data_IF_265263745858
#
_entry.id   IF_265263745858
#
_cell.length_a   1.000
_cell.length_b   1.000
_cell.length_c   1.000
_cell.angle_alpha   90.00
_cell.angle_beta   90.00
_cell.angle_gamma   90.00
#
_symmetry.space_group_name_H-M   'P 1'
#
loop_
_entity.id
_entity.type
_entity.pdbx_description
1 polymer ?
#
# COMPACT_ATOMS: atom_id res chain seq x y z
N UNK A 1 0.57 -6.80 31.60
CA UNK A 1 1.71 -6.70 30.60
C UNK A 1 3.13 -6.88 31.34
N UNK A 2 3.64 -7.76 30.35
CA UNK A 2 5.68 -7.30 30.73
C UNK A 2 6.41 -6.87 30.15
N UNK A 3 7.21 -6.66 30.94
CA UNK A 3 8.58 -5.72 30.75
C UNK A 3 8.88 -5.13 29.23
N UNK A 4 8.70 -6.44 28.03
CA UNK A 4 8.49 -5.97 26.72
C UNK A 4 8.00 -5.55 25.99
N UNK A 5 6.53 -5.36 26.71
CA UNK A 5 5.15 -4.77 25.71
C UNK A 5 4.83 -3.43 25.44
N UNK A 6 4.97 -2.82 24.52
CA UNK A 6 4.39 -1.71 24.27
C UNK A 6 3.21 -1.04 24.18
N UNK A 7 2.56 -2.02 23.65
CA UNK A 7 1.22 -2.02 23.56
C UNK A 7 0.27 -3.44 23.42
N UNK A 8 -0.53 -3.40 24.99
CA UNK A 8 -1.50 -4.58 24.90
C UNK A 8 -3.15 -3.87 24.85
N UNK A 9 -3.46 -4.79 23.78
CA UNK A 9 -4.89 -4.61 23.70
C UNK A 9 -5.99 -5.62 23.96
N UNK A 10 -7.04 -5.63 24.80
CA UNK A 10 -8.10 -6.65 25.43
C UNK A 10 -9.00 -6.36 24.88
N UNK A 11 -10.21 -6.74 24.14
CA UNK A 11 -11.43 -7.14 23.74
C UNK A 11 -11.36 -5.69 23.67
N UNK A 12 -10.90 -4.83 22.62
CA UNK A 12 -10.86 -3.50 22.04
C UNK A 12 -12.23 -2.98 21.39
N UNK A 13 -12.96 -2.68 21.29
CA UNK A 13 -14.22 -2.26 20.96
C UNK A 13 -14.83 -0.98 21.40
N UNK A 14 -15.18 -0.23 19.66
CA UNK A 14 -15.69 0.79 19.55
C UNK A 14 -17.14 1.15 18.51
N UNK A 15 -17.62 1.50 19.74
CA UNK A 15 -19.55 1.62 18.62
C UNK A 15 -19.76 2.92 18.67
N UNK A 16 -20.66 3.55 17.45
CA UNK A 16 -20.90 4.50 16.95
C UNK A 16 -22.44 4.68 16.66
N UNK A 17 -23.15 5.50 17.34
CA UNK A 17 -24.23 5.92 16.65
C UNK A 17 -24.77 6.42 15.37
N UNK A 18 -25.36 5.16 14.35
CA UNK A 18 -25.19 6.12 13.31
C UNK A 18 -26.98 6.69 13.05
N UNK A 19 -26.81 8.30 12.37
CA UNK A 19 -28.01 8.91 12.15
C UNK A 19 -28.87 10.06 13.35
N UNK A 20 -28.03 10.05 14.41
CA UNK A 20 -28.43 11.04 15.12
C UNK A 20 -27.51 12.24 14.94
N UNK A 21 -27.59 13.46 13.75
CA UNK A 21 -27.65 14.58 13.66
C UNK A 21 -27.38 15.00 15.28
N UNK A 22 -26.12 15.45 15.62
CA UNK A 22 -25.68 16.08 17.15
C UNK A 22 -26.88 16.29 18.00
N UNK A 23 -27.01 15.61 18.74
CA UNK A 23 -27.95 15.78 19.87
C UNK A 23 -27.15 16.68 20.52
N UNK A 24 -26.65 17.53 20.51
CA UNK A 24 -26.04 18.66 21.40
C UNK A 24 -26.40 18.02 23.03
N UNK A 25 -26.68 17.59 24.05
CA UNK A 25 -26.84 16.54 25.70
C UNK A 25 -26.53 18.65 25.49
N UNK A 26 -27.86 19.68 25.47
CA UNK A 26 -27.68 20.66 26.16
C UNK A 26 -28.69 20.28 27.38
N UNK A 27 -28.22 21.17 28.69
CA UNK A 27 -28.94 21.18 29.58
C UNK A 27 -30.42 21.18 29.74
N UNK A 28 -30.92 22.07 28.31
CA UNK A 28 -32.37 21.84 28.19
C UNK A 28 -32.99 20.82 27.67
N UNK A 29 -32.23 19.78 27.09
CA UNK A 29 -32.91 18.29 26.93
C UNK A 29 -32.86 17.58 28.71
N UNK A 30 -32.09 17.69 29.22
CA UNK A 30 -31.83 17.27 30.82
C UNK A 30 -33.22 17.91 31.02
N UNK A 31 -33.27 18.92 31.28
CA UNK A 31 -34.70 19.81 31.75
C UNK A 31 -35.91 19.18 31.16
N UNK A 32 -35.94 19.44 29.43
CA UNK A 32 -37.10 18.44 28.83
C UNK A 32 -37.57 17.02 28.93
N UNK A 33 -36.49 16.40 29.50
CA UNK A 33 -36.97 14.97 30.09
C UNK A 33 -37.16 15.09 31.14
N UNK A 34 -36.84 15.40 32.60
CA UNK A 34 -37.42 15.87 33.24
C UNK A 34 -38.87 16.42 33.48
N UNK A 35 -39.21 17.08 32.72
CA UNK A 35 -40.94 17.79 32.67
C UNK A 35 -41.33 16.58 31.77
N UNK A 36 -40.91 15.78 31.03
CA UNK A 36 -41.73 14.92 30.23
C UNK A 36 -41.98 13.62 30.57
N UNK A 37 -40.79 13.57 32.14
CA UNK A 37 -41.65 12.30 32.82
C UNK A 37 -43.22 11.42 33.43
N UNK A 38 -43.96 12.74 32.88
CA UNK A 38 -45.13 12.65 33.95
C UNK A 38 -46.16 12.71 32.28
N UNK A 39 -45.93 13.11 30.97
CA UNK A 39 -47.23 12.99 30.29
C UNK A 39 -46.24 12.21 29.16
N UNK A 40 -45.90 10.87 28.65
CA UNK A 40 -46.00 10.13 27.60
C UNK A 40 -45.73 8.54 27.83
N UNK A 41 -46.47 7.83 28.09
CA UNK A 41 -46.63 6.11 27.53
C UNK A 41 -46.78 6.14 26.15
N UNK A 42 -45.69 5.66 25.42
CA UNK A 42 -45.36 5.40 23.67
C UNK A 42 -44.95 6.55 22.56
N UNK A 43 -44.13 6.41 21.43
CA UNK A 43 -43.83 6.83 20.36
C UNK A 43 -42.92 7.92 20.52
N UNK A 44 -41.38 6.80 20.70
CA UNK A 44 -40.56 7.19 19.81
C UNK A 44 -39.00 6.36 20.16
N UNK A 45 -39.39 5.64 19.84
CA UNK A 45 -37.64 5.20 19.33
C UNK A 45 -37.03 5.51 18.43
N UNK A 46 -35.77 6.25 18.46
CA UNK A 46 -34.88 7.27 17.91
C UNK A 46 -34.46 5.81 16.90
N UNK A 47 -34.50 5.44 15.90
CA UNK A 47 -33.89 4.42 15.22
C UNK A 47 -32.44 4.63 14.79
N UNK A 48 -31.63 5.23 15.78
CA UNK A 48 -30.17 4.86 16.45
C UNK A 48 -29.70 3.67 15.65
N UNK A 49 -29.38 3.60 14.37
CA UNK A 49 -28.28 2.11 14.55
C UNK A 49 -27.25 2.19 14.51
N UNK A 50 -27.13 1.06 15.95
CA UNK A 50 -25.73 1.61 16.47
C UNK A 50 -24.69 0.94 15.52
N UNK A 51 -23.95 1.42 14.73
CA UNK A 51 -22.62 0.98 14.10
C UNK A 51 -21.51 0.61 14.74
N UNK A 52 -20.89 -0.83 14.85
CA UNK A 52 -19.39 -1.26 15.35
C UNK A 52 -18.04 -0.65 14.70
N UNK A 53 -17.49 -0.07 14.87
CA UNK A 53 -16.48 0.36 13.61
C UNK A 53 -15.21 -0.96 14.27
N UNK A 54 -14.99 -0.87 15.53
CA UNK A 54 -14.33 -2.05 16.05
C UNK A 54 -14.46 -3.42 17.10
N UNK A 55 -14.46 -4.40 17.45
CA UNK A 55 -15.57 -5.26 18.29
C UNK A 55 -14.20 -6.16 18.43
N UNK A 56 -13.80 -6.45 19.71
CA UNK A 56 -13.31 -7.64 19.93
C UNK A 56 -11.72 -7.86 19.70
N UNK A 57 -11.26 -6.33 19.58
CA UNK A 57 -9.78 -6.75 19.14
C UNK A 57 -8.77 -6.80 19.89
N UNK A 58 -7.86 -8.06 20.07
CA UNK A 58 -6.99 -8.63 21.30
C UNK A 58 -5.92 -8.20 20.58
N UNK A 59 -4.55 -8.19 20.97
CA UNK A 59 -3.11 -8.06 20.05
C UNK A 59 -2.42 -7.30 21.01
N UNK A 60 -1.23 -7.69 20.91
CA UNK A 60 -0.23 -7.44 21.88
C UNK A 60 1.13 -6.85 20.59
N UNK A 61 2.09 -5.83 20.74
CA UNK A 61 3.46 -5.24 20.00
C UNK A 61 4.56 -5.00 21.14
N UNK A 62 5.48 -5.72 20.83
CA UNK A 62 6.36 -5.61 21.44
C UNK A 62 7.21 -4.38 21.38
N UNK A 63 8.41 -4.07 22.15
CA UNK A 63 9.18 -2.48 21.96
C UNK A 63 10.25 -3.10 20.78
N UNK A 64 10.34 -2.09 20.08
CA UNK A 64 11.10 -1.87 18.55
C UNK A 64 10.45 -3.27 17.78
N UNK A 65 9.11 -3.16 17.67
CA UNK A 65 8.60 -3.87 16.86
C UNK A 65 7.99 -3.14 15.53
N UNK A 66 7.93 -3.73 14.63
CA UNK A 66 7.40 -2.92 13.43
C UNK A 66 5.76 -3.70 12.85
N UNK A 67 5.44 -2.92 13.26
CA UNK A 67 3.59 -4.15 12.69
C UNK A 67 2.74 -3.05 11.94
N UNK A 68 2.61 -3.84 10.99
CA UNK A 68 1.56 -3.52 9.35
C UNK A 68 0.12 -3.64 10.21
N UNK A 69 -0.42 -2.14 9.89
CA UNK A 69 -2.57 -2.35 9.97
C UNK A 69 -2.79 -2.85 9.01
N UNK A 70 -3.25 -3.97 8.09
CA UNK A 70 -3.66 -3.52 7.20
C UNK A 70 -5.24 -3.89 6.60
N UNK A 71 -6.16 -3.64 5.71
CA UNK A 71 -7.33 -3.96 5.56
C UNK A 71 -7.94 -3.17 4.43
N UNK A 72 -9.71 -3.08 3.87
CA UNK A 72 -10.00 -2.72 3.19
C UNK A 72 -10.81 -1.31 4.00
N UNK A 73 -11.19 -0.16 3.06
CA UNK A 73 -12.22 0.91 3.64
C UNK A 73 -13.26 0.59 4.15
N UNK A 74 -13.16 0.73 5.51
CA UNK A 74 -14.27 0.82 6.70
C UNK A 74 -13.95 -0.74 7.60
N UNK A 75 -12.63 -0.95 7.03
CA UNK A 75 -12.66 -2.16 8.40
C UNK A 75 -12.30 -1.88 9.45
N UNK A 76 -11.87 -0.39 9.95
CA UNK A 76 -11.71 -0.17 11.35
C UNK A 76 -10.36 0.44 11.48
N UNK A 77 -9.61 0.19 10.73
CA UNK A 77 -8.26 0.62 10.85
C UNK A 77 -8.34 2.20 11.71
N UNK A 78 -8.63 3.43 11.02
CA UNK A 78 -8.82 4.59 11.65
C UNK A 78 -9.31 4.76 13.05
N UNK A 79 -10.43 3.76 13.48
CA UNK A 79 -10.94 3.64 14.89
C UNK A 79 -9.80 3.08 15.49
N UNK A 80 -8.98 1.73 15.17
CA UNK A 80 -7.90 1.14 15.63
C UNK A 80 -7.02 2.26 16.41
N UNK A 81 -6.83 3.44 15.50
CA UNK A 81 -5.33 3.98 15.28
C UNK A 81 -5.89 5.49 16.41
N UNK A 82 -7.27 6.08 16.60
CA UNK A 82 -7.96 6.84 17.32
C UNK A 82 -8.18 6.60 19.15
N UNK A 83 -7.75 5.24 18.99
CA UNK A 83 -8.40 4.18 20.20
C UNK A 83 -6.65 4.49 20.63
N UNK A 84 -5.79 3.96 19.89
CA UNK A 84 -4.12 3.69 20.71
C UNK A 84 -3.58 4.98 20.54
N UNK A 85 -3.98 6.12 19.87
CA UNK A 85 -3.44 7.59 20.31
C UNK A 85 -4.12 8.41 21.10
N UNK A 86 -5.51 7.81 22.41
CA UNK A 86 -6.44 8.24 22.62
C UNK A 86 -7.35 9.77 22.34
N UNK A 87 -7.51 9.72 21.24
CA UNK A 87 -8.37 10.91 20.59
C UNK A 87 -9.25 10.39 21.48
N UNK A 88 -9.78 8.72 21.19
CA UNK A 88 -11.39 8.57 21.50
C UNK A 88 -11.20 7.16 22.46
N UNK A 89 -11.89 7.57 23.69
CA UNK A 89 -12.18 6.18 24.58
C UNK A 89 -12.66 4.77 23.60
N UNK A 90 -12.40 3.86 24.48
CA UNK A 90 -13.38 2.13 24.19
C UNK A 90 -14.43 2.78 23.99
N UNK A 91 -15.58 1.44 23.59
CA UNK A 91 -16.57 1.18 23.98
C UNK A 91 -16.83 -0.23 25.13
N UNK A 92 -15.61 -1.31 24.65
CA UNK A 92 -15.39 -2.04 25.53
C UNK A 92 -14.16 -2.45 25.14
N UNK A 93 -13.59 -3.05 26.08
CA UNK A 93 -12.37 -3.82 26.72
C UNK A 93 -11.14 -2.93 26.41
N UNK A 94 -10.04 -2.76 26.55
CA UNK A 94 -9.14 -1.73 26.79
C UNK A 94 -7.86 -2.21 25.99
N UNK A 95 -6.56 -0.83 26.40
CA UNK A 95 -6.15 -1.08 25.44
C UNK A 95 -4.73 -0.08 26.52
N UNK A 96 -3.64 -1.28 26.96
CA UNK A 96 -2.37 -0.34 27.89
C UNK A 96 -1.13 0.00 26.86
N UNK A 97 -0.66 1.26 27.04
CA UNK A 97 0.14 1.25 26.49
C UNK A 97 1.59 1.80 27.36
N UNK A 98 2.38 1.43 26.73
CA UNK A 98 3.90 1.55 27.74
C UNK A 98 4.75 2.24 27.01
N UNK A 99 4.72 3.83 27.46
CA UNK A 99 5.45 5.00 26.46
C UNK A 99 5.11 5.75 26.27
N UNK A 100 5.48 6.97 25.25
CA UNK A 100 5.04 8.43 24.77
C UNK A 100 4.73 7.64 23.43
N UNK A 101 3.43 7.36 23.05
CA UNK A 101 3.02 7.57 21.59
C UNK A 101 2.90 8.68 21.01
N UNK A 102 3.28 9.53 19.90
CA UNK A 102 3.33 9.91 19.17
C UNK A 102 2.53 9.02 17.54
N UNK A 103 1.21 10.25 16.69
CA UNK A 103 0.50 9.69 15.49
C UNK A 103 0.52 10.74 14.55
N UNK A 104 1.38 10.48 13.75
CA UNK A 104 0.90 11.26 12.39
C UNK A 104 -0.21 11.02 11.41
N UNK A 105 -1.38 10.35 12.06
CA UNK A 105 -2.78 10.83 11.84
C UNK A 105 -3.53 11.64 11.25
N UNK A 106 -2.78 12.70 11.76
CA UNK A 106 -3.45 14.43 11.92
C UNK A 106 -2.19 15.31 11.69
N UNK A 107 -1.78 14.97 10.98
CA UNK A 107 -0.27 15.95 10.78
C UNK A 107 -0.76 17.30 10.38
N UNK A 108 -0.54 18.55 11.56
CA UNK A 108 -0.57 19.93 11.55
C UNK A 108 -1.96 19.82 12.38
N UNK A 109 -3.03 19.15 13.04
CA UNK A 109 -4.07 19.54 13.76
C UNK A 109 -4.01 20.35 14.52
N UNK A 110 -4.03 21.12 15.29
CA UNK A 110 -2.99 21.92 16.75
C UNK A 110 -2.76 23.71 16.20
N UNK A 111 -2.31 23.81 15.01
CA UNK A 111 -1.87 24.84 14.18
C UNK A 111 -2.75 25.60 14.69
N UNK A 112 -2.29 27.09 14.67
CA UNK A 112 -2.90 27.87 15.02
C UNK A 112 -2.82 29.01 14.12
N UNK A 113 -3.68 29.64 12.85
CA UNK A 113 -3.50 29.99 11.85
C UNK A 113 -2.63 31.60 11.88
N UNK A 114 -3.50 32.23 12.99
CA UNK A 114 -2.61 33.82 13.39
C UNK A 114 -1.19 33.64 13.61
N UNK A 115 -0.50 32.89 13.83
CA UNK A 115 0.70 31.99 14.96
C UNK A 115 1.48 32.25 13.41
N UNK A 116 2.91 32.55 13.64
CA UNK A 116 3.99 32.11 12.55
C UNK A 116 4.04 30.54 12.41
N UNK A 117 5.10 29.94 11.40
CA UNK A 117 5.79 28.99 11.58
C UNK A 117 6.66 28.74 12.80
N UNK A 118 7.34 29.61 13.25
CA UNK A 118 8.06 29.54 14.16
C UNK A 118 6.98 29.14 15.65
N UNK A 119 5.90 30.20 16.11
CA UNK A 119 5.09 30.01 17.04
C UNK A 119 4.53 28.51 17.06
N UNK A 120 3.95 28.16 16.06
CA UNK A 120 3.44 26.86 15.51
C UNK A 120 4.29 25.94 15.85
N UNK A 121 5.55 25.89 15.81
CA UNK A 121 7.04 24.59 16.09
C UNK A 121 6.47 24.64 17.22
N UNK A 122 6.69 25.63 18.40
CA UNK A 122 6.73 25.33 20.03
C UNK A 122 5.35 25.03 20.37
N UNK A 123 4.19 25.93 19.81
CA UNK A 123 3.04 25.37 19.71
C UNK A 123 2.55 23.31 19.75
N UNK A 124 2.37 23.08 18.88
CA UNK A 124 2.66 22.24 18.00
C UNK A 124 3.60 20.91 18.54
N UNK A 125 4.43 21.31 19.12
CA UNK A 125 5.39 20.53 19.59
C UNK A 125 5.23 20.36 21.01
N UNK A 126 4.90 20.78 21.75
CA UNK A 126 3.67 20.73 23.41
C UNK A 126 3.07 19.94 22.98
N UNK A 127 1.94 20.26 22.17
CA UNK A 127 0.62 19.55 21.60
C UNK A 127 1.26 18.00 21.80
N UNK A 128 2.10 17.85 21.24
CA UNK A 128 2.87 16.61 20.69
C UNK A 128 3.81 15.97 22.24
N UNK A 129 3.87 16.58 23.53
CA UNK A 129 4.43 16.27 24.19
C UNK A 129 5.91 16.37 24.33
N UNK A 130 6.83 17.06 23.34
CA UNK A 130 8.02 17.63 23.44
C UNK A 130 8.17 18.90 24.41
N UNK A 131 9.00 18.67 25.67
CA UNK A 131 9.80 19.22 26.54
C UNK A 131 9.96 20.69 25.45
N UNK A 132 10.21 22.14 25.70
CA UNK A 132 10.38 23.39 25.24
C UNK A 132 11.66 23.07 24.92
N UNK A 133 12.64 22.32 26.04
CA UNK A 133 14.01 22.36 26.00
C UNK A 133 14.45 21.76 24.74
N UNK A 134 13.95 20.59 24.37
CA UNK A 134 13.62 19.13 23.28
C UNK A 134 13.51 20.22 21.82
N UNK A 135 12.81 21.06 22.00
CA UNK A 135 12.16 21.92 20.74
C UNK A 135 13.46 23.04 20.45
N UNK A 136 13.80 24.19 21.45
CA UNK A 136 14.86 24.60 21.22
C UNK A 136 15.91 24.08 20.76
N UNK A 137 16.70 22.74 20.94
CA UNK A 137 17.67 21.91 20.76
C UNK A 137 17.48 21.70 19.00
N UNK A 138 16.66 20.92 18.93
CA UNK A 138 15.90 20.90 17.31
C UNK A 138 15.69 21.55 16.91
N UNK A 139 14.92 22.80 16.94
CA UNK A 139 14.90 24.14 16.20
C UNK A 139 15.64 24.36 14.65
N UNK A 140 16.81 24.39 14.30
CA UNK A 140 17.40 24.50 13.33
C UNK A 140 16.86 23.22 12.15
N UNK A 141 17.33 22.32 12.86
CA UNK A 141 17.18 21.10 11.96
C UNK A 141 15.76 20.73 11.29
N UNK A 142 14.25 21.03 12.76
CA UNK A 142 13.32 21.34 11.80
C UNK A 142 12.85 22.27 10.98
N UNK A 143 13.21 23.41 11.05
CA UNK A 143 13.16 24.40 9.66
C UNK A 143 14.18 24.08 8.71
N UNK A 144 15.20 22.99 8.33
CA UNK A 144 16.05 22.90 7.87
C UNK A 144 15.32 21.75 6.80
N UNK A 145 14.59 20.90 7.85
CA UNK A 145 14.04 19.86 7.54
C UNK A 145 12.90 19.98 6.32
N UNK A 146 12.17 21.38 7.03
CA UNK A 146 10.76 21.81 6.56
C UNK A 146 11.47 22.33 5.22
N UNK A 147 12.63 22.97 5.54
CA UNK A 147 12.87 23.85 3.71
C UNK A 147 12.44 25.22 3.99
N UNK A 148 11.99 25.89 5.19
CA UNK A 148 10.79 26.73 5.01
C UNK A 148 11.58 28.34 6.04
N UNK A 149 13.02 28.08 5.97
CA UNK A 149 13.99 29.18 6.82
C UNK A 149 13.19 30.82 6.38
N UNK A 150 12.86 30.93 5.12
CA UNK A 150 12.71 32.34 4.52
C UNK A 150 11.47 32.73 5.16
N UNK A 151 10.24 31.72 5.68
CA UNK A 151 8.70 31.95 5.79
C UNK A 151 8.74 31.84 7.01
N UNK A 152 9.28 31.45 8.44
CA UNK A 152 9.47 30.84 9.38
C UNK A 152 8.22 31.35 10.65
N UNK A 153 8.81 33.02 9.69
CA UNK A 153 8.26 33.98 10.98
C UNK A 153 6.98 34.49 10.16
N UNK A 154 6.68 34.17 9.06
CA UNK A 154 5.23 34.17 8.18
C UNK A 154 4.25 33.77 9.18
N UNK A 155 3.03 34.21 9.32
CA UNK A 155 1.86 33.69 9.79
C UNK A 155 1.66 32.49 8.47
N UNK A 156 0.84 31.46 9.37
CA UNK A 156 0.60 29.81 9.19
C UNK A 156 -0.69 29.78 8.06
N UNK A 157 -1.69 30.90 8.49
CA UNK A 157 -2.70 31.53 6.95
C UNK A 157 -2.23 31.96 5.81
N UNK A 158 -0.92 32.54 5.67
CA UNK A 158 -0.29 32.86 4.40
C UNK A 158 0.64 31.39 3.57
N UNK A 159 0.62 30.66 4.52
CA UNK A 159 1.38 29.25 3.81
C UNK A 159 0.76 28.33 2.83
N UNK A 160 1.08 27.60 1.46
CA UNK A 160 0.49 26.73 1.02
C UNK A 160 0.33 26.04 1.41
N UNK A 161 -0.49 24.77 0.84
CA UNK A 161 -1.18 23.85 1.69
C UNK A 161 0.48 22.74 1.67
N UNK A 162 1.42 22.87 0.98
CA UNK A 162 2.78 22.19 1.12
C UNK A 162 3.39 22.69 2.14
N UNK A 163 3.85 24.25 1.93
CA UNK A 163 4.12 24.47 3.02
C UNK A 163 3.83 23.79 5.14
N UNK A 164 2.30 24.12 5.01
CA UNK A 164 1.92 23.51 5.95
C UNK A 164 2.36 22.34 6.34
N UNK A 165 2.48 21.37 5.09
CA UNK A 165 2.37 20.18 5.91
C UNK A 165 3.54 19.83 6.20
N UNK A 166 5.11 20.15 5.87
CA UNK A 166 6.32 20.50 5.78
C UNK A 166 6.39 20.59 6.91
N UNK A 167 6.11 22.07 7.37
CA UNK A 167 6.00 22.43 8.54
C UNK A 167 5.69 21.37 9.55
N UNK A 168 4.46 21.02 9.84
CA UNK A 168 4.14 19.82 10.73
C UNK A 168 4.84 18.94 10.20
N UNK A 169 5.28 17.95 9.97
CA UNK A 169 5.69 16.47 9.49
C UNK A 169 7.17 16.62 10.09
N UNK A 170 7.81 17.78 9.71
CA UNK A 170 9.31 18.35 10.03
C UNK A 170 9.18 18.79 11.89
N UNK A 171 8.31 19.08 12.25
CA UNK A 171 8.14 19.16 13.46
C UNK A 171 8.22 17.45 14.28
N UNK A 172 7.18 16.81 13.70
CA UNK A 172 6.67 15.42 14.37
C UNK A 172 7.69 14.20 13.60
N UNK A 173 8.54 14.45 12.96
CA UNK A 173 9.76 13.80 12.65
C UNK A 173 11.03 14.26 13.54
N UNK A 174 11.21 15.31 14.28
CA UNK A 174 12.01 15.40 14.88
C UNK A 174 11.50 15.02 16.34
N UNK A 175 10.30 14.20 16.62
CA UNK A 175 9.80 13.89 17.80
C UNK A 175 10.61 12.49 18.24
N UNK A 176 11.12 12.06 19.75
CA UNK A 176 11.46 10.90 19.58
C UNK A 176 10.95 10.11 20.48
N UNK A 177 9.68 9.37 20.02
CA UNK A 177 8.52 8.75 20.50
C UNK A 177 9.31 7.66 20.51
N UNK A 178 8.92 6.68 21.96
CA UNK A 178 9.06 5.52 22.03
C UNK A 178 7.94 4.30 21.24
N UNK A 179 6.90 4.80 20.48
CA UNK A 179 6.04 4.30 19.62
C UNK A 179 5.55 5.28 18.79
N UNK A 180 5.30 4.72 17.76
CA UNK A 180 4.79 5.93 16.60
C UNK A 180 3.99 4.98 15.47
N UNK A 181 2.80 5.93 15.63
CA UNK A 181 1.47 5.34 15.06
C UNK A 181 1.60 6.40 13.35
N UNK A 182 1.82 5.86 12.19
CA UNK A 182 1.90 6.10 11.09
C UNK A 182 0.91 5.61 10.46
N UNK A 183 0.13 6.60 9.62
CA UNK A 183 -0.73 6.79 8.80
C UNK A 183 -0.38 6.98 7.41
N UNK A 184 -1.06 6.66 6.11
CA UNK A 184 -0.59 7.14 4.94
C UNK A 184 -0.16 8.64 4.22
N UNK A 185 -0.19 9.10 5.50
CA UNK A 185 0.16 10.50 5.25
C UNK A 185 1.58 10.92 4.87
N UNK A 186 2.57 9.73 4.89
CA UNK A 186 3.92 9.69 4.30
C UNK A 186 4.00 10.22 2.48
N UNK A 187 3.00 10.18 1.97
CA UNK A 187 2.81 10.37 0.50
C UNK A 187 2.69 11.94 0.32
N UNK A 188 2.68 12.49 0.97
CA UNK A 188 2.10 14.22 1.57
C UNK A 188 3.24 15.02 0.56
N UNK A 189 3.64 16.19 -0.17
CA UNK A 189 4.25 16.52 -0.78
C UNK A 189 4.98 16.68 -2.32
N UNK A 190 5.86 17.45 -2.14
CA UNK A 190 6.54 17.15 -3.37
C UNK A 190 7.57 15.72 -3.52
N UNK A 191 8.05 15.05 -4.60
CA UNK A 191 8.95 14.09 -4.24
C UNK A 191 10.09 14.33 -4.05
N UNK A 192 10.51 15.40 -3.32
CA UNK A 192 12.08 15.73 -2.99
C UNK A 192 11.50 15.33 -0.93
N UNK A 193 10.71 16.08 -0.74
CA UNK A 193 9.99 15.97 0.80
C UNK A 193 9.74 14.60 0.74
N UNK A 194 8.79 13.65 -0.02
CA UNK A 194 8.59 11.96 -0.02
C UNK A 194 10.03 11.35 0.47
N UNK A 195 11.30 11.93 -0.36
CA UNK A 195 12.38 10.93 -0.53
C UNK A 195 12.62 11.29 0.89
N UNK A 196 12.40 12.71 2.08
CA UNK A 196 13.08 13.01 3.17
C UNK A 196 12.50 12.27 4.03
N UNK A 197 10.57 12.10 3.98
CA UNK A 197 9.87 11.23 4.64
C UNK A 197 10.20 9.62 3.92
N UNK A 198 10.50 9.17 3.70
CA UNK A 198 10.96 7.92 3.50
C UNK A 198 12.23 7.59 4.01
N UNK A 199 13.06 8.01 4.15
CA UNK A 199 14.72 8.15 4.88
C UNK A 199 14.51 8.41 6.52
N UNK A 200 13.16 9.63 7.11
CA UNK A 200 13.32 9.29 8.40
C UNK A 200 12.31 8.67 8.68
N UNK A 201 11.52 7.93 7.85
CA UNK A 201 10.79 6.10 7.80
C UNK A 201 12.47 4.99 8.18
N UNK A 202 12.99 4.55 7.19
CA UNK A 202 14.06 4.19 6.99
C UNK A 202 14.98 4.24 8.96
N UNK A 203 14.85 5.88 9.22
CA UNK A 203 15.81 6.06 10.24
C UNK A 203 15.31 5.67 11.46
N UNK A 204 13.95 5.33 11.81
CA UNK A 204 13.01 5.08 12.92
C UNK A 204 13.04 3.66 12.75
N UNK A 205 13.30 2.63 11.59
CA UNK A 205 12.85 1.24 11.93
C UNK A 205 14.59 0.91 12.14
N UNK A 206 15.97 1.76 12.60
CA UNK A 206 16.71 1.38 12.50
C UNK A 206 17.01 1.90 14.58
N UNK A 207 16.42 2.95 14.78
CA UNK A 207 16.34 3.21 15.89
C UNK A 207 15.84 2.50 17.15
N UNK A 208 15.29 1.36 16.59
CA UNK A 208 14.60 0.37 17.45
C UNK A 208 12.94 0.96 18.16
N UNK A 209 12.50 2.02 17.23
CA UNK A 209 11.33 2.61 17.58
C UNK A 209 10.19 1.21 17.53
N UNK A 210 8.77 1.48 18.32
CA UNK A 210 7.82 0.88 17.75
C UNK A 210 7.27 1.34 16.88
N UNK A 211 6.68 0.56 15.78
CA UNK A 211 6.00 1.35 14.47
C UNK A 211 4.79 0.95 14.69
N UNK A 212 3.59 1.47 14.51
CA UNK A 212 2.62 0.56 13.83
C UNK A 212 2.08 1.62 12.14
N UNK A 213 2.17 0.75 11.53
CA UNK A 213 2.51 0.85 10.04
C UNK A 213 0.83 0.83 9.62
N UNK A 214 -0.27 1.80 9.04
CA UNK A 214 -1.60 1.97 8.79
C UNK A 214 -1.47 2.39 7.07
N UNK A 215 -1.13 1.30 6.21
CA UNK A 215 -1.05 1.81 4.58
C UNK A 215 -2.32 1.24 3.97
N UNK A 216 -2.31 1.75 2.73
CA UNK A 216 -3.35 0.79 1.43
C UNK A 216 -2.19 0.63 0.60
N UNK A 217 -0.97 0.26 0.68
CA UNK A 217 0.01 0.37 -0.14
C UNK A 217 0.99 -1.04 0.63
N UNK A 218 1.04 -1.94 -0.21
CA UNK A 218 1.34 -3.45 0.18
C UNK A 218 3.21 -3.06 0.75
N UNK A 219 3.44 -2.70 -0.68
CA UNK A 219 4.65 -2.46 -1.09
C UNK A 219 5.70 -2.12 0.07
N UNK A 220 4.95 -1.23 0.58
CA UNK A 220 5.75 -0.44 1.95
C UNK A 220 5.00 -1.03 2.90
N UNK A 221 4.08 -1.51 3.11
CA UNK A 221 4.00 -3.01 4.08
C UNK A 221 4.98 -3.65 4.48
N UNK A 222 5.24 -4.48 3.03
CA UNK A 222 6.36 -5.56 2.92
C UNK A 222 7.44 -4.99 3.30
N UNK A 223 8.27 -3.72 3.05
CA UNK A 223 9.51 -3.05 3.01
C UNK A 223 9.66 -2.68 4.44
N UNK A 224 8.25 -2.19 5.02
CA UNK A 224 8.83 -1.74 6.40
C UNK A 224 8.34 -2.60 7.35
N UNK A 225 7.24 -3.86 7.47
CA UNK A 225 7.40 -4.16 8.96
C UNK A 225 7.45 -6.00 8.19
N UNK A 226 7.65 -6.72 9.24
CA UNK A 226 7.54 -8.31 9.69
C UNK A 226 6.42 -8.95 9.87
N UNK A 227 5.29 -7.96 10.48
CA UNK A 227 4.15 -8.51 11.00
C UNK A 227 3.55 -8.11 10.62
N UNK A 228 2.38 -8.60 10.10
CA UNK A 228 1.04 -7.84 10.27
C UNK A 228 -0.53 -8.13 10.95
N UNK A 229 -1.05 -7.33 11.33
CA UNK A 229 -2.39 -7.12 11.48
C UNK A 229 -3.35 -7.23 10.52
N UNK A 230 -4.17 -7.73 10.20
CA UNK A 230 -5.34 -7.69 9.16
C UNK A 230 -6.64 -7.45 9.97
N UNK A 231 -7.36 -6.69 9.96
CA UNK A 231 -8.90 -6.21 10.25
C UNK A 231 -9.67 -6.18 8.98
N UNK A 232 -10.97 -6.77 9.47
CA UNK A 232 -11.81 -7.16 8.21
C UNK A 232 -13.20 -7.10 8.93
N UNK A 233 -13.86 -5.96 8.48
CA UNK A 233 -15.68 -5.59 9.30
C UNK A 233 -15.21 -5.30 10.55
N UNK A 234 -14.28 -4.42 11.10
CA UNK A 234 -13.91 -4.31 12.53
C UNK A 234 -13.37 -5.15 13.77
N UNK A 235 -12.85 -6.17 12.64
CA UNK A 235 -12.20 -7.94 13.70
C UNK A 235 -10.52 -7.65 13.10
N UNK A 236 -10.25 -8.20 13.73
CA UNK A 236 -9.05 -8.88 13.58
C UNK A 236 -8.99 -10.29 12.85
N UNK A 237 -8.75 -10.89 11.75
CA UNK A 237 -8.83 -12.06 11.12
C UNK A 237 -7.51 -12.63 10.79
N UNK A 238 -6.34 -11.82 11.11
CA UNK A 238 -5.29 -12.56 11.22
C UNK A 238 -4.08 -11.69 11.69
N UNK A 239 -3.28 -11.63 12.41
CA UNK A 239 -1.89 -11.44 13.05
C UNK A 239 -0.96 -12.43 12.91
N UNK A 240 0.41 -12.10 12.39
CA UNK A 240 1.14 -12.78 11.83
C UNK A 240 2.00 -12.08 10.71
N UNK A 241 3.11 -12.91 10.01
CA UNK A 241 3.94 -12.83 9.13
C UNK A 241 3.88 -12.00 8.08
N UNK A 242 4.08 -10.59 7.77
CA UNK A 242 3.63 -10.18 6.53
C UNK A 242 3.14 -10.64 5.12
N UNK A 243 3.86 -11.26 4.65
CA UNK A 243 3.77 -12.39 3.58
C UNK A 243 2.32 -12.54 3.21
N UNK A 244 1.92 -13.37 4.25
CA UNK A 244 1.03 -14.15 4.35
C UNK A 244 -0.23 -13.18 4.81
N UNK A 245 -0.25 -12.30 5.68
CA UNK A 245 -1.69 -11.34 5.74
C UNK A 245 -2.07 -10.45 4.44
N UNK A 246 -0.63 -10.03 3.68
CA UNK A 246 -0.92 -9.67 2.55
C UNK A 246 -1.51 -10.27 1.35
N UNK A 247 -0.91 -11.69 1.42
CA UNK A 247 -1.82 -13.03 0.58
C UNK A 247 -3.17 -13.08 0.89
N UNK A 248 -4.00 -12.88 2.39
CA UNK A 248 -5.10 -12.91 2.58
C UNK A 248 -5.39 -11.78 2.26
N UNK A 249 -5.20 -10.54 2.60
CA UNK A 249 -5.91 -9.28 1.89
C UNK A 249 -6.16 -9.19 0.84
N UNK A 250 -5.13 -9.39 0.09
CA UNK A 250 -4.91 -9.55 -1.32
C UNK A 250 -6.61 -10.46 -1.84
N UNK A 251 -6.43 -11.57 -1.59
CA UNK A 251 -7.61 -12.93 -1.71
C UNK A 251 -9.07 -11.95 -1.23
N UNK A 252 -9.08 -11.48 -0.06
CA UNK A 252 -10.02 -10.52 0.34
C UNK A 252 -10.54 -9.52 -0.98
N UNK A 253 -9.75 -8.61 -1.39
CA UNK A 253 -9.69 -7.57 -2.15
C UNK A 253 -10.17 -8.22 -3.76
N UNK A 254 -9.58 -9.37 -3.93
CA UNK A 254 -10.10 -9.93 -5.04
C UNK A 254 -11.37 -10.39 -5.27
N UNK A 255 -11.97 -10.89 -3.66
CA UNK A 255 -13.29 -11.09 -3.42
C UNK A 255 -14.38 -10.17 -3.32
N UNK A 256 -13.85 -8.78 -2.79
CA UNK A 256 -14.97 -7.82 -2.55
C UNK A 256 -14.89 -6.72 -3.63
N UNK A 257 -13.75 -6.65 -4.51
CA UNK A 257 -14.07 -6.58 -5.54
C UNK A 257 -14.70 -6.78 -6.36
N UNK A 258 -15.34 -8.61 -6.71
CA UNK A 258 -15.89 -9.70 -7.21
C UNK A 258 -17.14 -9.30 -6.12
N UNK A 259 -18.32 -7.98 -6.20
CA UNK A 259 -19.59 -7.90 -5.35
C UNK A 259 -20.02 -9.09 -6.38
N UNK A 260 -20.14 -10.73 -6.06
CA UNK A 260 -21.20 -11.42 -6.59
C UNK A 260 -21.95 -11.50 -5.76
N UNK A 261 -23.51 -11.64 -6.26
CA UNK A 261 -24.62 -12.01 -5.62
C UNK A 261 -24.45 -13.53 -5.13
N UNK A 262 -23.85 -14.13 -5.83
CA UNK A 262 -23.63 -16.06 -5.94
C UNK A 262 -22.45 -16.47 -5.56
N UNK A 263 -22.20 -17.38 -4.84
CA UNK A 263 -21.64 -18.52 -4.93
C UNK A 263 -20.69 -19.09 -6.04
N UNK A 264 -19.19 -19.57 -6.41
CA UNK A 264 -18.80 -19.58 -7.83
C UNK A 264 -19.74 -21.00 -8.59
N UNK A 265 -19.70 -21.59 -7.67
CA UNK A 265 -21.01 -23.05 -8.22
C UNK A 265 -22.40 -22.25 -8.91
N UNK A 266 -22.41 -21.05 -8.79
CA UNK A 266 -24.10 -20.52 -9.12
C UNK A 266 -23.66 -19.51 -10.27
N UNK A 267 -22.43 -19.08 -10.11
CA UNK A 267 -22.37 -18.36 -11.84
C UNK A 267 -22.94 -18.94 -12.93
N UNK A 268 -23.51 -17.85 -13.68
CA UNK A 268 -23.99 -17.66 -15.02
C UNK A 268 -23.23 -18.52 -16.12
N UNK A 269 -21.58 -18.00 -16.12
CA UNK A 269 -20.21 -18.28 -16.83
C UNK A 269 -19.40 -19.21 -16.23
N UNK A 270 -18.98 -19.89 -17.06
CA UNK A 270 -17.87 -20.85 -15.94
C UNK A 270 -16.80 -20.85 -17.04
N UNK A 271 -15.49 -20.36 -16.71
CA UNK A 271 -14.27 -20.55 -17.54
C UNK A 271 -14.08 -21.93 -17.68
N UNK A 272 -13.76 -22.32 -18.62
CA UNK A 272 -13.35 -23.73 -18.79
C UNK A 272 -12.14 -24.15 -18.57
N UNK A 273 -11.03 -22.93 -19.99
CA UNK A 273 -9.64 -23.09 -19.90
C UNK A 273 -9.54 -21.72 -20.48
N UNK A 274 -8.23 -21.58 -20.58
CA UNK A 274 -7.47 -19.90 -20.58
C UNK A 274 -6.07 -20.54 -21.12
N UNK A 275 -5.87 -20.26 -22.34
CA UNK A 275 -4.75 -20.31 -23.08
C UNK A 275 -3.80 -19.51 -23.20
N UNK A 276 -2.97 -19.20 -23.15
CA UNK A 276 -1.86 -18.36 -23.36
C UNK A 276 -0.74 -18.78 -24.90
N UNK A 277 -0.96 -18.15 -25.50
CA UNK A 277 0.20 -18.06 -26.57
C UNK A 277 0.82 -17.02 -27.48
N UNK A 278 1.87 -17.12 -28.34
CA UNK A 278 2.02 -15.88 -29.12
C UNK A 278 1.43 -15.46 -30.04
N UNK A 279 1.80 -14.68 -30.85
CA UNK A 279 1.04 -14.06 -32.12
C UNK A 279 0.42 -15.33 -32.92
N UNK A 280 1.36 -15.75 -33.16
CA UNK A 280 1.09 -16.94 -33.86
C UNK A 280 0.66 -18.14 -33.78
N UNK A 281 0.31 -18.17 -32.86
CA UNK A 281 -1.05 -18.92 -32.23
C UNK A 281 0.01 -20.18 -31.53
N UNK A 282 1.30 -20.26 -31.47
CA UNK A 282 2.21 -21.22 -30.47
C UNK A 282 2.47 -21.06 -28.96
N UNK A 283 2.75 -22.15 -28.67
CA UNK A 283 2.53 -22.22 -27.08
C UNK A 283 3.60 -21.18 -26.60
N UNK A 284 3.77 -20.59 -25.88
CA UNK A 284 4.23 -19.34 -25.52
C UNK A 284 3.71 -19.04 -24.23
N UNK A 285 4.67 -18.79 -23.26
CA UNK A 285 4.55 -18.34 -21.97
C UNK A 285 5.72 -17.75 -21.54
N UNK A 286 7.07 -17.21 -21.84
CA UNK A 286 7.98 -16.31 -22.07
C UNK A 286 8.12 -15.48 -22.67
N UNK A 287 7.68 -14.18 -22.83
CA UNK A 287 7.10 -12.87 -23.81
C UNK A 287 8.82 -12.15 -24.33
N UNK A 288 8.87 -11.71 -24.93
CA UNK A 288 9.89 -10.28 -24.64
C UNK A 288 9.35 -9.15 -25.05
N UNK A 289 9.97 -8.13 -24.29
CA UNK A 289 9.61 -6.75 -24.68
C UNK A 289 9.09 -6.18 -25.89
N UNK A 290 7.95 -5.44 -25.84
CA UNK A 290 7.62 -5.07 -27.16
C UNK A 290 6.67 -6.65 -27.89
N UNK A 291 6.73 -7.72 -27.44
CA UNK A 291 6.18 -8.85 -28.04
C UNK A 291 4.56 -8.53 -27.95
N UNK A 292 4.00 -9.27 -28.51
CA UNK A 292 2.33 -9.56 -28.47
C UNK A 292 1.63 -10.60 -28.19
N UNK A 293 0.69 -10.57 -27.47
CA UNK A 293 0.59 -11.94 -27.22
C UNK A 293 -0.88 -12.20 -26.51
N UNK A 294 -1.60 -13.27 -27.29
CA UNK A 294 -2.63 -14.27 -27.33
C UNK A 294 -3.35 -14.86 -26.07
N UNK A 295 -4.44 -14.59 -25.82
CA UNK A 295 -5.42 -14.89 -25.08
C UNK A 295 -6.75 -15.39 -24.93
N UNK A 296 -6.62 -16.89 -25.14
CA UNK A 296 -8.47 -17.55 -25.62
C UNK A 296 -8.48 -18.03 -24.42
N UNK A 297 -9.87 -17.49 -24.14
CA UNK A 297 -10.75 -18.02 -23.01
C UNK A 297 -12.08 -18.91 -23.70
N UNK A 298 -11.76 -19.86 -22.65
CA UNK A 298 -13.06 -20.86 -23.56
C UNK A 298 -13.91 -21.04 -22.03
N UNK A 299 -15.19 -20.54 -22.23
CA UNK A 299 -16.36 -20.16 -21.07
C UNK A 299 -17.46 -21.28 -21.68
N UNK A 300 -17.81 -21.73 -20.60
CA UNK A 300 -19.11 -21.91 -21.13
C UNK A 300 -20.25 -21.53 -20.29
N UNK A 301 -21.48 -21.44 -20.99
CA UNK A 301 -22.38 -19.92 -20.32
C UNK A 301 -23.87 -21.08 -19.84
N UNK A 302 -24.37 -20.61 -19.22
CA UNK A 302 -25.82 -21.48 -18.65
C UNK A 302 -26.91 -20.91 -18.89
N UNK A 303 -26.74 -19.37 -19.44
CA UNK A 303 -27.74 -18.66 -20.26
C UNK A 303 -27.58 -17.67 -21.60
N UNK A 304 -28.36 -17.38 -21.83
CA UNK A 304 -28.16 -16.57 -23.44
C UNK A 304 -27.08 -15.04 -22.50
N UNK A 305 -26.07 -14.94 -23.19
CA UNK A 305 -25.68 -13.88 -22.82
C UNK A 305 -25.57 -12.71 -23.61
N UNK A 306 -26.26 -11.53 -23.56
CA UNK A 306 -26.26 -10.05 -24.20
C UNK A 306 -25.37 -8.98 -23.85
N UNK A 307 -24.15 -9.21 -24.66
CA UNK A 307 -23.17 -8.09 -24.62
C UNK A 307 -22.21 -7.87 -23.28
N UNK A 308 -21.84 -9.09 -22.44
CA UNK A 308 -20.75 -8.76 -21.51
C UNK A 308 -20.01 -8.41 -21.70
N UNK A 309 -19.17 -8.02 -20.74
CA UNK A 309 -17.82 -7.42 -20.87
C UNK A 309 -17.00 -8.23 -20.12
N UNK A 310 -16.19 -8.92 -21.13
CA UNK A 310 -14.58 -9.24 -20.63
C UNK A 310 -13.65 -8.62 -20.49
N UNK A 311 -12.82 -8.88 -18.97
CA UNK A 311 -12.13 -8.01 -18.74
C UNK A 311 -10.53 -9.08 -18.32
N UNK A 312 -9.99 -8.80 -18.52
CA UNK A 312 -8.60 -9.55 -18.28
C UNK A 312 -7.52 -8.60 -17.94
N UNK A 313 -6.83 -8.60 -16.97
CA UNK A 313 -6.02 -8.00 -15.80
C UNK A 313 -4.37 -8.77 -15.96
N UNK A 314 -3.42 -8.41 -15.87
CA UNK A 314 -2.11 -8.73 -15.69
C UNK A 314 -1.57 -8.00 -14.41
N UNK A 315 -1.46 -9.01 -13.61
CA UNK A 315 -0.89 -9.01 -12.20
C UNK A 315 0.31 -9.35 -11.75
N UNK A 316 1.21 -8.63 -11.66
CA UNK A 316 2.82 -8.55 -11.63
C UNK A 316 2.60 -9.53 -10.00
N UNK A 317 3.95 -10.27 -9.86
CA UNK A 317 4.29 -11.48 -8.76
C UNK A 317 4.35 -10.91 -7.62
N UNK A 318 4.21 -9.44 -7.51
CA UNK A 318 3.58 -8.76 -5.66
C UNK A 318 1.56 -8.02 -6.26
N UNK A 319 0.97 -8.48 -6.76
CA UNK A 319 -0.07 -8.30 -7.06
C UNK A 319 -0.45 -7.17 -7.66
N UNK A 320 0.49 -6.20 -8.15
CA UNK A 320 -0.11 -5.26 -8.60
C UNK A 320 -0.24 -5.25 -10.07
N UNK A 321 -1.79 -4.69 -10.17
CA UNK A 321 -2.22 -4.89 -11.80
C UNK A 321 -1.46 -3.82 -12.63
N UNK A 322 -0.82 -4.28 -13.65
CA UNK A 322 -0.04 -3.54 -14.75
C UNK A 322 -0.51 -2.99 -16.00
N UNK A 323 -1.49 -3.85 -16.48
CA UNK A 323 -2.38 -3.99 -17.79
C UNK A 323 -3.40 -4.35 -17.34
N UNK A 324 -5.06 -4.08 -18.10
CA UNK A 324 -6.10 -4.59 -18.32
C UNK A 324 -6.48 -4.04 -19.69
N UNK A 325 -7.08 -5.19 -20.45
CA UNK A 325 -8.18 -4.98 -21.60
C UNK A 325 -9.25 -5.51 -20.95
N UNK A 326 -10.51 -4.67 -21.60
CA UNK A 326 -11.64 -4.82 -21.88
C UNK A 326 -12.45 -5.05 -22.72
N UNK A 327 -13.35 -5.55 -23.43
CA UNK A 327 -14.17 -5.50 -24.54
C UNK A 327 -15.01 -4.50 -24.46
N UNK A 328 -15.61 -4.04 -23.61
CA UNK A 328 -16.62 -2.62 -23.40
C UNK A 328 -15.40 -1.76 -23.72
N UNK A 329 -14.46 -1.39 -23.06
CA UNK A 329 -13.73 -0.48 -23.28
C UNK A 329 -12.92 -0.17 -25.09
N UNK A 330 -12.87 -1.33 -25.19
CA UNK A 330 -12.37 -1.47 -26.64
C UNK A 330 -13.83 -1.28 -27.42
N UNK A 331 -14.79 -1.41 -27.14
CA UNK A 331 -16.08 -1.31 -28.12
C UNK A 331 -16.06 -2.21 -28.68
N UNK A 332 -15.86 -3.89 -28.20
CA UNK A 332 -16.05 -4.78 -28.72
C UNK A 332 -17.40 -5.30 -28.02
N UNK A 333 -18.60 -5.63 -28.82
CA UNK A 333 -19.63 -6.56 -28.14
C UNK A 333 -19.42 -8.11 -29.08
N UNK A 334 -20.03 -8.04 -27.61
CA UNK A 334 -20.20 -9.92 -27.45
C UNK A 334 -21.36 -10.56 -27.11
N UNK A 335 -22.16 -10.98 -28.36
CA UNK A 335 -23.23 -11.84 -27.93
C UNK A 335 -22.83 -13.26 -27.80
N UNK A 336 -23.55 -13.95 -26.82
CA UNK A 336 -23.48 -15.55 -27.06
C UNK A 336 -24.57 -16.07 -26.46
N UNK A 337 -24.94 -17.24 -27.59
CA UNK A 337 -26.01 -18.14 -27.13
C UNK A 337 -25.54 -18.79 -25.57
N UNK A 338 -26.51 -19.88 -25.13
CA UNK A 338 -26.06 -20.80 -23.99
C UNK A 338 -25.56 -21.86 -25.03
N UNK A 339 -24.67 -22.45 -24.21
CA UNK A 339 -23.34 -23.38 -24.14
C UNK A 339 -22.02 -23.05 -24.21
N UNK A 340 -20.90 -23.24 -24.88
CA UNK A 340 -19.27 -23.56 -24.92
C UNK A 340 -19.31 -22.85 -25.59
N UNK A 341 -18.52 -21.65 -25.64
CA UNK A 341 -17.74 -20.64 -26.59
C UNK A 341 -16.53 -20.04 -26.15
N UNK A 342 -16.06 -19.20 -26.91
CA UNK A 342 -14.63 -18.87 -27.27
C UNK A 342 -14.24 -16.91 -27.34
N UNK A 343 -13.60 -16.71 -26.04
CA UNK A 343 -13.58 -15.30 -26.86
C UNK A 343 -11.97 -14.90 -27.18
N UNK A 344 -10.99 -14.26 -28.08
CA UNK A 344 -10.14 -14.32 -27.98
C UNK A 344 -9.24 -12.71 -28.26
N UNK A 345 -8.57 -12.80 -27.38
CA UNK A 345 -7.47 -10.99 -27.84
C UNK A 345 -6.17 -11.08 -27.88
N UNK A 346 -6.00 -10.25 -28.82
CA UNK A 346 -4.27 -10.51 -29.45
C UNK A 346 -3.93 -8.80 -28.51
N UNK A 347 -3.18 -8.88 -27.69
CA UNK A 347 -2.56 -7.42 -26.86
C UNK A 347 -1.79 -6.48 -28.12
N UNK A 348 -1.71 -5.21 -27.55
CA UNK A 348 -1.12 -4.84 -28.83
C UNK A 348 0.70 -4.83 -27.95
N UNK A 349 2.00 -4.50 -28.29
CA UNK A 349 3.15 -4.82 -28.00
C UNK A 349 3.14 -4.56 -26.48
N UNK A 350 3.57 -5.13 -25.69
CA UNK A 350 3.68 -5.76 -24.01
C UNK A 350 4.85 -4.30 -23.77
N UNK A 351 4.21 -3.72 -23.25
CA UNK A 351 5.24 -2.46 -21.85
C UNK A 351 5.13 -2.92 -20.28
N UNK A 352 5.58 -4.13 -20.21
CA UNK A 352 5.55 -4.58 -18.67
C UNK A 352 7.03 -4.84 -18.86
N UNK A 353 7.70 -4.55 -17.40
CA UNK A 353 8.44 -5.10 -16.88
C UNK A 353 9.05 -6.08 -17.06
N UNK A 354 10.06 -6.73 -16.68
CA UNK A 354 10.45 -7.74 -16.49
C UNK A 354 9.89 -8.42 -15.30
N UNK A 355 9.38 -9.57 -15.72
CA UNK A 355 9.06 -10.20 -14.52
C UNK A 355 8.08 -11.62 -14.25
N UNK A 356 7.36 -12.32 -13.22
CA UNK A 356 6.39 -13.15 -13.58
C UNK A 356 4.98 -12.35 -13.42
N UNK A 357 4.06 -12.82 -14.46
CA UNK A 357 2.80 -12.21 -13.91
C UNK A 357 1.57 -13.31 -14.11
N UNK A 358 0.55 -13.02 -13.79
CA UNK A 358 -0.37 -13.81 -13.69
C UNK A 358 -1.55 -12.96 -14.49
N UNK A 359 -2.42 -13.58 -15.23
CA UNK A 359 -3.67 -13.39 -16.08
C UNK A 359 -4.92 -13.71 -15.26
N UNK A 360 -5.29 -12.43 -15.06
CA UNK A 360 -6.88 -12.59 -14.21
C UNK A 360 -7.97 -12.22 -15.13
N UNK A 361 -8.80 -13.23 -15.31
CA UNK A 361 -10.17 -12.97 -15.97
C UNK A 361 -11.31 -12.27 -15.54
N UNK A 362 -11.88 -11.97 -15.36
CA UNK A 362 -12.99 -10.99 -14.99
C UNK A 362 -14.62 -10.92 -15.81
N UNK A 363 -15.59 -11.64 -16.05
CA UNK A 363 -16.56 -10.97 -16.84
C UNK A 363 -17.82 -10.96 -16.03
N UNK A 364 -18.74 -9.55 -16.31
CA UNK A 364 -19.55 -8.90 -15.90
C UNK A 364 -20.37 -8.54 -17.04
N UNK A 365 -21.90 -8.13 -16.42
CA UNK A 365 -22.82 -7.69 -17.46
C UNK A 365 -22.54 -5.85 -17.69
N UNK A 366 -22.28 -5.72 -19.30
CA UNK A 366 -22.01 -4.29 -19.63
C UNK A 366 -23.04 -3.54 -19.10
N UNK A 367 -23.00 -2.65 -18.22
CA UNK A 367 -23.58 -1.03 -17.54
C UNK A 367 -23.72 -1.71 -16.20
N UNK A 368 -24.08 -2.75 -15.67
CA UNK A 368 -24.30 -3.65 -14.32
C UNK A 368 -23.25 -3.76 -13.69
N UNK A 369 -23.17 -3.77 -12.25
CA UNK A 369 -22.19 -4.26 -11.42
C UNK A 369 -21.92 -6.11 -11.26
N UNK A 370 -23.09 -6.41 -12.05
CA UNK A 370 -22.90 -8.07 -11.73
C UNK A 370 -21.73 -8.53 -12.25
N UNK A 371 -21.34 -9.42 -11.30
CA UNK A 371 -20.41 -10.50 -11.92
C UNK A 371 -20.82 -11.70 -12.25
N UNK A 372 -20.27 -12.07 -13.00
CA UNK A 372 -21.18 -13.35 -14.04
C UNK A 372 -19.87 -14.43 -14.12
N UNK A 373 -18.35 -13.91 -14.38
CA UNK A 373 -17.21 -15.55 -13.61
C UNK A 373 -16.17 -14.49 -12.95
N UNK A 374 -15.26 -15.11 -12.55
CA UNK A 374 -13.83 -14.56 -12.21
C UNK A 374 -12.96 -15.87 -12.23
N UNK A 375 -11.67 -16.07 -12.62
CA UNK A 375 -10.84 -17.07 -12.72
C UNK A 375 -9.40 -16.38 -13.15
N UNK A 376 -8.60 -17.37 -12.67
CA UNK A 376 -6.63 -16.98 -12.54
C UNK A 376 -6.59 -17.97 -13.86
N UNK A 377 -6.61 -17.31 -15.01
CA UNK A 377 -6.28 -18.16 -16.37
C UNK A 377 -4.92 -19.02 -16.29
N UNK A 378 -4.00 -18.24 -16.25
CA UNK A 378 -2.36 -18.56 -16.60
C UNK A 378 -1.26 -18.05 -16.22
N UNK A 379 -0.15 -17.75 -15.98
CA UNK A 379 0.93 -16.91 -15.81
C UNK A 379 1.55 -17.15 -17.32
N UNK A 380 2.36 -16.47 -17.24
CA UNK A 380 3.66 -15.47 -17.93
C UNK A 380 4.63 -14.76 -18.03
N UNK A 381 5.63 -14.54 -18.35
CA UNK A 381 7.43 -13.83 -18.30
C UNK A 381 6.94 -13.19 -19.05
N UNK A 382 7.48 -12.02 -18.30
CA UNK A 382 8.13 -11.07 -19.46
C UNK A 382 9.99 -10.60 -19.00
N UNK A 383 10.75 -10.65 -20.86
CA UNK A 383 12.31 -10.60 -20.75
C UNK A 383 12.42 -9.07 -21.11
N UNK A 384 13.45 -9.16 -20.94
CA UNK A 384 13.96 -7.62 -21.22
C UNK A 384 15.61 -7.57 -21.45
N UNK A 385 16.13 -7.48 -22.64
CA UNK A 385 17.72 -7.47 -22.89
C UNK A 385 18.69 -6.74 -21.73
N UNK A 386 18.62 -5.65 -21.53
CA UNK A 386 19.28 -4.47 -20.23
C UNK A 386 19.68 -5.19 -19.35
N UNK A 387 18.76 -6.34 -18.96
CA UNK A 387 19.18 -7.41 -18.03
C UNK A 387 19.38 -9.02 -18.72
N UNK A 388 20.85 -9.03 -19.14
CA UNK A 388 21.11 -10.28 -20.03
C UNK A 388 21.02 -11.19 -18.70
N UNK A 389 20.78 -12.47 -19.28
CA UNK A 389 19.78 -13.86 -18.32
C UNK A 389 20.97 -14.12 -16.96
N UNK A 390 19.67 -14.05 -15.85
CA UNK A 390 19.17 -14.66 -14.90
C UNK A 390 18.67 -13.61 -13.67
N UNK A 391 17.66 -13.91 -14.04
CA UNK A 391 16.53 -13.58 -13.03
C UNK A 391 16.36 -12.89 -11.64
N UNK A 392 17.49 -11.71 -11.55
CA UNK A 392 17.79 -11.24 -10.42
C UNK A 392 18.89 -11.84 -9.69
N UNK A 393 19.61 -12.86 -10.35
CA UNK A 393 20.79 -13.94 -9.74
C UNK A 393 21.76 -13.39 -10.78
N UNK A 394 22.52 -12.39 -10.26
CA UNK A 394 23.88 -11.97 -10.92
C UNK A 394 24.83 -13.30 -10.19
N UNK A 395 25.97 -13.75 -11.30
CA UNK A 395 26.70 -14.61 -10.79
C UNK A 395 27.90 -13.63 -11.01
N UNK A 396 29.24 -13.61 -9.89
CA UNK A 396 30.26 -13.10 -9.72
C UNK A 396 31.56 -14.02 -10.18
N UNK A 397 32.41 -14.07 -10.62
CA UNK A 397 33.46 -14.81 -10.63
C UNK A 397 34.09 -14.78 -9.34
N UNK A 398 33.96 -15.88 -8.26
CA UNK A 398 34.93 -15.96 -7.03
C UNK A 398 36.35 -16.71 -7.65
N UNK A 399 36.89 -16.59 -6.59
CA UNK A 399 38.25 -17.00 -6.87
C UNK A 399 38.37 -18.70 -5.81
N UNK A 400 38.63 -19.45 -6.62
CA UNK A 400 38.61 -20.88 -5.68
C UNK A 400 39.30 -21.81 -5.87
N UNK A 401 39.94 -21.97 -4.80
CA UNK A 401 41.18 -22.96 -4.30
C UNK A 401 40.74 -24.43 -4.11
N UNK A 402 41.75 -25.28 -4.31
CA UNK A 402 41.09 -27.00 -4.28
C UNK A 402 42.55 -27.52 -3.58
N UNK A 403 42.34 -28.18 -2.62
CA UNK A 403 43.64 -28.89 -1.83
C UNK A 403 43.27 -30.14 -1.42
N UNK A 404 43.51 -31.16 -1.24
CA UNK A 404 43.77 -32.15 -0.52
C UNK A 404 44.70 -32.10 0.23
N UNK A 405 44.22 -32.48 1.90
CA UNK A 405 45.04 -32.44 3.21
C UNK A 405 46.49 -33.01 2.95
N UNK A 406 46.47 -33.58 2.09
CA UNK A 406 47.97 -34.58 1.84
C UNK A 406 49.00 -34.10 -0.05
N UNK A 407 48.64 -33.12 -0.44
CA UNK A 407 49.01 -32.60 -1.96
C UNK A 407 50.13 -31.70 -1.06
N UNK A 408 51.32 -32.19 -1.15
CA UNK A 408 52.60 -30.98 -0.83
C UNK A 408 52.94 -29.81 -1.89
N UNK A 409 52.12 -28.93 -2.18
CA UNK A 409 51.98 -28.29 -3.29
C UNK A 409 50.71 -27.43 -3.99
N UNK A 410 50.45 -26.50 -3.90
CA UNK A 410 48.91 -25.75 -4.13
C UNK A 410 48.98 -25.36 -5.70
N UNK A 411 48.52 -26.68 -6.08
CA UNK A 411 47.56 -26.03 -7.55
C UNK A 411 46.14 -25.03 -7.41
N UNK A 412 46.22 -24.20 -8.20
CA UNK A 412 44.63 -23.24 -8.57
C UNK A 412 43.77 -24.19 -9.56
N UNK A 413 42.81 -24.46 -9.28
CA UNK A 413 42.17 -24.96 -10.18
C UNK A 413 41.59 -24.07 -11.16
N UNK A 414 41.79 -24.24 -12.08
CA UNK A 414 41.15 -23.23 -13.72
C UNK A 414 40.25 -24.21 -14.34
N UNK A 415 39.11 -23.28 -14.53
CA UNK A 415 37.87 -23.57 -15.90
C UNK A 415 37.86 -23.12 -16.84
N UNK A 416 37.69 -23.91 -17.94
CA UNK A 416 37.02 -23.33 -18.85
C UNK A 416 36.62 -22.14 -19.51
N UNK A 417 36.91 -20.90 -19.34
CA UNK A 417 36.11 -20.05 -20.24
C UNK A 417 36.73 -18.54 -19.78
N UNK A 418 37.82 -18.17 -19.96
CA UNK A 418 38.57 -16.82 -19.89
C UNK A 418 38.83 -16.38 -21.03
N UNK A 419 38.13 -16.31 -22.13
CA UNK A 419 38.63 -15.77 -23.42
C UNK A 419 37.40 -15.89 -24.53
N UNK A 420 36.83 -14.41 -24.51
CA UNK A 420 36.48 -13.89 -25.74
C UNK A 420 35.34 -12.54 -25.61
N UNK A 421 36.22 -11.39 -25.03
CA UNK A 421 35.54 -10.45 -25.34
C UNK A 421 36.02 -9.49 -26.33
N UNK A 422 35.61 -10.27 -27.57
CA UNK A 422 36.06 -9.43 -28.99
C UNK A 422 35.73 -7.97 -29.17
N UNK A 423 37.18 -7.28 -29.13
CA UNK A 423 37.03 -5.85 -29.92
C UNK A 423 36.00 -5.36 -30.83
N UNK A 424 35.51 -4.35 -29.93
CA UNK A 424 34.94 -3.23 -31.08
C UNK A 424 35.69 -3.05 -32.18
N UNK A 425 35.82 -3.34 -33.38
CA UNK A 425 36.47 -2.40 -34.31
C UNK A 425 35.81 -1.59 -35.47
N UNK A 426 36.47 -0.10 -35.12
CA UNK A 426 35.78 0.59 -36.12
C UNK A 426 35.78 0.60 -37.61
N UNK A 427 35.23 0.96 -38.27
CA UNK A 427 35.07 1.34 -39.81
C UNK A 427 33.86 2.40 -39.80
N UNK A 428 34.14 3.44 -40.75
CA UNK A 428 34.63 3.90 -41.72
C UNK A 428 35.23 5.37 -41.76
N UNK A 429 36.10 5.82 -42.52
CA UNK A 429 37.32 6.70 -42.72
C UNK A 429 35.94 7.92 -43.36
N UNK A 430 37.06 9.33 -43.00
CA UNK A 430 37.42 10.44 -43.90
C UNK A 430 38.41 11.41 -43.21
N UNK A 431 39.68 11.16 -43.81
CA UNK A 431 40.28 12.69 -43.40
C UNK A 431 40.39 13.99 -43.86
N UNK A 432 40.98 15.41 -43.42
CA UNK A 432 41.69 16.19 -42.22
C UNK A 432 41.47 17.23 -42.73
N UNK A 433 41.91 17.83 -41.63
CA UNK A 433 42.66 19.54 -41.64
C UNK A 433 41.57 20.27 -41.34
N UNK A 434 40.99 20.63 -40.09
CA UNK A 434 41.43 22.51 -39.68
C UNK A 434 41.88 22.91 -38.24
N UNK A 435 43.04 23.54 -37.95
CA UNK A 435 43.65 24.33 -36.46
C UNK A 435 42.34 25.21 -36.51
N UNK A 436 41.94 25.57 -35.33
CA UNK A 436 41.89 26.83 -35.10
C UNK A 436 41.66 27.00 -33.42
N UNK A 437 42.43 27.70 -32.98
CA UNK A 437 42.45 28.10 -31.77
C UNK A 437 41.16 29.28 -31.03
N UNK A 438 40.59 29.35 -30.17
CA UNK A 438 40.40 30.67 -29.46
C UNK A 438 39.90 30.37 -27.69
N UNK A 439 40.17 31.12 -26.77
CA UNK A 439 39.91 30.98 -25.70
C UNK A 439 38.64 31.83 -25.31
N UNK A 440 37.82 31.27 -24.09
CA UNK A 440 36.99 31.95 -22.81
C UNK A 440 36.53 32.77 -23.37
N UNK A 441 35.29 32.96 -23.14
CA UNK A 441 34.57 33.73 -22.06
C UNK A 441 33.43 32.89 -21.00
#
# INVERSE_FOLDING_TARGET
MSVNEAICAEGLGKRYAVGSAAQHNTLRDVIAEGARGLFRRSAARSNSRDFWALRDASFVIRHGESVGIIGLNGAGKSTLLKLLSRITVPTTGRAVIAGRVSALLEVGTGFHWELTGRENIYLYSAILGMPREEVRRNFEAIVEFAGLADFIDTPVKRYSSGMYVRLAFSVAAHLRPDILLLDEVLSVGDVSFQKKCMDFSRNLQRSQATILFVSHNMFSIKTMCSRVIYLKGGRIVFDGPTDKGIELYETDCRLATLRTGAAPEQWPVMIKDVVISGEAGDDKTVFDLGERMRIRIVYESRTKLVDPNFIIAFLRSDAVACCNFSSEADGVKVDGEQGVATIEVLTPPLKLVADVYTVHILIRERGFQEVLCAQIGGTFHVRHDLFDAHFGVFHEAGTWSCGSPYAVGGETCSGPGASSLGALRRTEEASPAAVAVLERK
#
